data_IF_201870550476
#
_entry.id   IF_201870550476
#
_cell.length_a   1.000
_cell.length_b   1.000
_cell.length_c   1.000
_cell.angle_alpha   90.00
_cell.angle_beta   90.00
_cell.angle_gamma   90.00
#
_symmetry.space_group_name_H-M   'P 1'
#
loop_
_entity.id
_entity.type
_entity.pdbx_description
1 polymer ?
#
# COMPACT_ATOMS: atom_id res chain seq x y z
N UNK A 1 3.36 5.74 10.21
CA UNK A 1 3.77 5.37 9.09
C UNK A 1 2.97 3.78 8.98
N UNK A 2 2.07 3.51 8.46
CA UNK A 2 1.05 2.47 8.19
C UNK A 2 1.95 1.21 8.16
N UNK A 3 1.77 0.53 9.28
CA UNK A 3 2.77 -0.72 9.74
C UNK A 3 0.96 -1.76 9.97
N UNK A 4 0.05 -1.66 9.67
CA UNK A 4 -1.25 -2.72 9.66
C UNK A 4 -2.39 -1.98 8.93
N UNK A 5 -2.78 -3.20 7.79
CA UNK A 5 -3.70 -2.80 7.35
C UNK A 5 -4.73 -4.52 7.09
N UNK A 6 -5.66 -3.90 6.75
CA UNK A 6 -6.21 -5.31 6.50
C UNK A 6 -6.85 -5.62 4.55
N UNK A 7 -6.73 -6.68 4.86
CA UNK A 7 -6.40 -6.41 3.04
C UNK A 7 -7.92 -6.77 2.47
N UNK A 8 -8.01 -6.17 0.91
CA UNK A 8 -9.79 -6.12 0.74
C UNK A 8 -9.70 -7.54 0.71
N UNK A 9 -11.73 -7.67 0.30
CA UNK A 9 -11.99 -9.49 0.36
C UNK A 9 -11.44 -9.71 -0.92
N UNK A 10 -11.55 -10.76 -0.98
CA UNK A 10 -11.11 -11.45 -2.03
C UNK A 10 -11.87 -11.64 -3.08
N UNK A 11 -13.47 -11.88 -3.21
CA UNK A 11 -13.87 -11.71 -4.05
C UNK A 11 -14.29 -10.70 -4.84
N UNK A 12 -14.13 -9.30 -4.09
CA UNK A 12 -13.68 -7.58 -4.63
C UNK A 12 -12.50 -7.39 -5.71
N UNK A 13 -11.40 -8.14 -5.12
CA UNK A 13 -10.06 -8.95 -5.69
C UNK A 13 -10.03 -9.23 -7.18
N UNK A 14 -10.40 -10.80 -7.10
CA UNK A 14 -11.04 -11.02 -8.27
C UNK A 14 -11.68 -10.49 -9.47
N UNK A 15 -13.15 -10.07 -8.75
CA UNK A 15 -13.94 -9.34 -9.55
C UNK A 15 -13.23 -7.55 -9.83
N UNK A 16 -12.63 -7.11 -9.98
CA UNK A 16 -11.95 -5.64 -10.41
C UNK A 16 -10.62 -6.14 -11.37
N UNK A 17 -9.77 -6.88 -10.99
CA UNK A 17 -8.78 -7.23 -11.42
C UNK A 17 -8.67 -8.69 -12.68
N UNK A 18 -10.22 -9.04 -12.39
CA UNK A 18 -10.41 -10.68 -13.58
C UNK A 18 -9.65 -11.39 -12.80
N UNK A 19 -9.19 -12.10 -11.96
CA UNK A 19 -8.30 -12.55 -11.38
C UNK A 19 -9.09 -14.28 -11.89
N UNK A 20 -8.62 -15.37 -12.21
CA UNK A 20 -9.38 -16.35 -11.88
C UNK A 20 -9.12 -16.99 -10.24
N UNK A 21 -10.08 -17.44 -9.92
CA UNK A 21 -10.20 -17.45 -8.38
C UNK A 21 -10.08 -18.79 -8.11
N UNK A 22 -9.49 -19.50 -8.93
CA UNK A 22 -8.79 -20.96 -8.79
C UNK A 22 -7.28 -20.62 -8.91
N UNK A 23 -6.69 -19.70 -8.94
CA UNK A 23 -5.41 -19.03 -8.91
C UNK A 23 -4.78 -19.90 -7.95
N UNK A 24 -3.64 -20.34 -7.79
CA UNK A 24 -2.49 -20.89 -6.34
C UNK A 24 -2.19 -19.41 -5.97
N UNK A 25 -1.97 -18.46 -6.55
CA UNK A 25 -1.53 -17.29 -5.86
C UNK A 25 -2.13 -16.75 -5.04
N UNK A 26 -3.72 -16.54 -5.44
CA UNK A 26 -4.64 -16.32 -4.14
C UNK A 26 -4.91 -17.44 -2.88
N UNK A 27 -4.36 -18.61 -3.20
CA UNK A 27 -4.35 -19.41 -1.89
C UNK A 27 -2.76 -19.25 -1.15
N UNK A 28 -2.25 -18.71 -1.79
CA UNK A 28 -0.35 -18.36 -0.96
C UNK A 28 -0.62 -16.86 -0.53
N UNK A 29 -1.60 -15.95 -0.49
CA UNK A 29 -1.77 -15.21 0.07
C UNK A 29 -2.05 -15.14 1.51
N UNK A 30 -2.38 -14.11 2.50
CA UNK A 30 -2.40 -13.59 3.39
C UNK A 30 -3.80 -12.94 3.17
N UNK A 31 -4.81 -13.80 3.79
CA UNK A 31 -6.20 -12.46 3.92
C UNK A 31 -6.60 -12.47 5.20
N UNK A 32 -7.33 -10.91 5.32
CA UNK A 32 -7.95 -10.01 6.79
C UNK A 32 -6.48 -9.09 7.42
N UNK A 33 -6.37 -9.10 8.16
CA UNK A 33 -5.55 -8.54 8.94
C UNK A 33 -4.12 -8.60 8.65
N UNK A 34 -3.50 -7.94 7.89
CA UNK A 34 -1.96 -8.07 7.54
C UNK A 34 -0.67 -6.85 8.47
N UNK A 35 0.07 -7.88 8.51
CA UNK A 35 1.44 -7.31 9.33
C UNK A 35 2.38 -6.98 8.58
N UNK A 36 3.92 -6.40 8.88
CA UNK A 36 4.99 -6.45 8.31
C UNK A 36 5.41 -8.07 8.21
N UNK A 37 6.41 -8.51 7.41
CA UNK A 37 6.36 -9.96 7.03
C UNK A 37 5.39 -10.59 6.82
N UNK A 38 4.18 -10.60 6.37
CA UNK A 38 3.42 -11.11 5.93
C UNK A 38 3.26 -11.02 4.30
N UNK A 39 3.27 -12.07 3.73
CA UNK A 39 2.80 -12.66 2.36
C UNK A 39 1.52 -11.99 2.08
N UNK A 40 1.43 -11.04 0.90
CA UNK A 40 0.32 -9.90 0.30
C UNK A 40 0.09 -10.51 -1.02
N UNK A 41 -1.25 -10.52 -1.24
CA UNK A 41 -1.33 -10.14 -2.69
C UNK A 41 -1.36 -9.14 -3.55
N UNK A 42 -0.43 -8.77 -4.03
CA UNK A 42 -0.59 -7.49 -5.27
C UNK A 42 -0.58 -7.58 -6.54
N UNK A 43 -1.36 -6.88 -7.43
CA UNK A 43 -1.99 -6.69 -8.49
C UNK A 43 -0.26 -5.54 -9.43
N UNK A 44 0.06 -6.41 -10.82
CA UNK A 44 1.10 -5.71 -11.01
C UNK A 44 0.95 -5.51 -12.17
N UNK A 45 1.60 -4.72 -13.75
CA UNK A 45 0.66 -4.48 -15.10
C UNK A 45 0.32 -5.75 -15.34
N UNK A 46 -0.83 -5.55 -16.70
CA UNK A 46 -1.67 -6.05 -17.01
C UNK A 46 -2.88 -7.36 -16.40
N UNK A 47 -2.89 -6.45 -14.95
CA UNK A 47 -3.70 -6.92 -13.70
C UNK A 47 -2.87 -8.78 -13.57
N UNK A 48 -1.68 -8.56 -13.46
CA UNK A 48 -0.85 -9.50 -12.78
C UNK A 48 -0.91 -10.13 -11.68
N UNK A 49 -1.75 -10.66 -10.52
CA UNK A 49 -1.55 -11.01 -9.44
C UNK A 49 -0.05 -11.75 -9.43
N UNK A 50 0.44 -11.41 -7.81
CA UNK A 50 1.85 -12.11 -7.23
C UNK A 50 1.46 -11.81 -5.80
N UNK A 51 2.42 -12.67 -5.04
CA UNK A 51 2.34 -12.84 -3.63
C UNK A 51 3.93 -12.48 -3.29
N UNK A 52 4.21 -11.41 -2.34
CA UNK A 52 4.91 -11.00 -2.31
C UNK A 52 4.93 -10.45 -0.47
N UNK A 53 6.81 -10.50 0.23
CA UNK A 53 6.50 -10.83 1.94
C UNK A 53 6.63 -9.16 1.81
N UNK A 54 5.62 -8.48 2.88
CA UNK A 54 6.12 -7.15 3.19
C UNK A 54 7.26 -6.62 3.78
N UNK A 55 7.73 -5.89 3.29
CA UNK A 55 9.11 -5.22 3.72
C UNK A 55 10.30 -5.96 3.44
N UNK A 56 11.16 -4.80 3.03
CA UNK A 56 12.64 -5.06 2.53
C UNK A 56 13.41 -5.00 3.19
N UNK A 57 14.86 -5.84 3.44
CA UNK A 57 15.51 -5.86 4.56
C UNK A 57 16.62 -5.37 3.54
N UNK A 58 17.69 -4.63 3.61
CA UNK A 58 18.68 -4.43 3.04
C UNK A 58 19.44 -4.78 3.92
N UNK A 59 20.80 -5.08 3.55
CA UNK A 59 21.84 -5.78 4.32
C UNK A 59 22.62 -4.80 5.79
N UNK A 60 22.27 -3.64 5.25
CA UNK A 60 22.52 -2.48 6.64
C UNK A 60 21.44 -1.94 7.45
N UNK A 61 20.07 -2.82 7.43
CA UNK A 61 19.31 -2.17 8.31
C UNK A 61 18.70 -3.80 8.99
N UNK A 62 18.33 -3.36 9.76
CA UNK A 62 18.43 -4.32 11.63
C UNK A 62 16.60 -4.88 11.08
N UNK A 63 16.27 -3.99 10.92
CA UNK A 63 14.39 -3.95 10.61
C UNK A 63 14.35 -4.11 9.19
N UNK A 64 13.24 -4.30 9.03
CA UNK A 64 12.29 -4.54 7.40
C UNK A 64 11.87 -2.85 7.46
N UNK A 65 12.48 -2.59 6.02
CA UNK A 65 11.71 -1.40 5.71
C UNK A 65 10.20 -1.70 4.76
N UNK A 66 9.45 -1.23 5.51
CA UNK A 66 7.83 -1.54 5.09
C UNK A 66 7.44 -0.64 4.56
N UNK A 67 7.55 0.86 4.34
CA UNK A 67 7.37 2.21 3.79
C UNK A 67 8.13 2.74 3.13
N UNK A 68 7.91 3.07 2.18
CA UNK A 68 9.02 4.23 0.92
C UNK A 68 7.62 5.52 1.01
N UNK A 69 8.85 6.99 1.34
CA UNK A 69 8.47 8.01 1.56
C UNK A 69 8.33 8.34 0.03
N UNK A 70 6.99 8.91 -0.39
CA UNK A 70 7.17 9.63 -1.91
C UNK A 70 7.79 10.40 -2.19
N UNK A 71 8.04 11.79 -1.29
CA UNK A 71 8.88 12.58 -1.52
C UNK A 71 10.15 12.39 -1.94
N UNK A 72 11.32 11.51 -0.97
CA UNK A 72 12.57 11.00 -0.82
C UNK A 72 12.64 9.71 -1.72
N UNK A 73 11.73 9.01 -2.33
CA UNK A 73 12.09 7.63 -2.88
C UNK A 73 13.26 7.98 -4.10
N UNK A 74 13.07 8.91 -4.60
CA UNK A 74 13.81 8.73 -6.23
C UNK A 74 15.04 8.86 -5.91
N UNK A 75 15.58 9.34 -4.50
CA UNK A 75 16.87 10.08 -3.79
C UNK A 75 17.75 8.77 -2.91
N UNK A 76 16.53 7.47 -2.36
CA UNK A 76 16.68 6.71 -2.01
C UNK A 76 17.81 5.66 -2.84
N UNK A 77 18.93 5.60 -2.15
CA UNK A 77 19.50 3.61 -3.08
C UNK A 77 19.40 2.69 -3.40
N UNK A 78 18.39 2.09 -1.83
CA UNK A 78 17.30 1.34 -1.91
C UNK A 78 16.14 0.97 -2.74
N UNK A 79 15.58 2.14 -3.41
CA UNK A 79 14.35 2.14 -3.63
C UNK A 79 14.14 2.13 -5.08
N UNK A 80 15.81 3.74 -5.45
CA UNK A 80 15.94 3.63 -7.00
C UNK A 80 15.52 2.99 -8.23
N UNK A 81 16.61 1.56 -7.65
CA UNK A 81 16.52 0.46 -8.33
C UNK A 81 15.04 -0.56 -8.76
N UNK A 82 13.84 0.13 -7.68
CA UNK A 82 12.82 -0.38 -8.03
C UNK A 82 11.35 0.58 -8.52
N UNK A 83 11.87 1.70 -8.75
CA UNK A 83 10.97 2.46 -9.62
C UNK A 83 10.20 1.77 -10.47
N UNK A 84 10.53 0.83 -11.62
CA UNK A 84 10.16 0.89 -12.45
C UNK A 84 9.12 -0.85 -12.18
N UNK A 85 9.58 -1.39 -10.87
CA UNK A 85 8.74 -2.48 -9.86
C UNK A 85 7.57 -2.13 -9.31
N UNK A 86 6.57 -1.55 -10.14
CA UNK A 86 5.13 -0.80 -8.97
C UNK A 86 4.41 -2.06 -9.45
N UNK A 87 3.65 -1.45 -8.42
CA UNK A 87 2.59 -2.63 -7.75
C UNK A 87 1.31 -2.12 -6.99
N UNK A 88 -0.15 -2.53 -6.83
CA UNK A 88 -1.08 -2.21 -6.34
C UNK A 88 -1.32 -3.52 -5.01
N UNK A 89 -1.21 -2.51 -3.77
CA UNK A 89 -1.64 -3.01 -2.74
C UNK A 89 -2.89 -3.28 -2.14
N UNK A 90 -4.16 -4.18 -2.69
CA UNK A 90 -5.56 -4.16 -2.31
C UNK A 90 -5.31 -4.02 -0.84
N UNK A 91 -6.30 -3.38 -0.40
CA UNK A 91 -6.61 -3.19 1.23
C UNK A 91 -8.26 -2.75 1.19
N UNK A 92 -8.55 -3.38 2.27
CA UNK A 92 -10.24 -2.59 2.84
C UNK A 92 -10.16 -1.39 4.13
N UNK A 93 -8.86 -1.67 4.57
CA UNK A 93 -8.46 -0.48 5.46
C UNK A 93 -7.24 -0.21 5.95
N UNK A 94 -6.59 0.73 6.60
CA UNK A 94 -5.43 0.96 6.94
C UNK A 94 -5.83 1.15 8.83
N UNK A 95 -4.57 0.92 9.71
CA UNK A 95 -4.64 1.45 10.72
C UNK A 95 -3.24 2.21 11.52
N UNK A 96 -3.87 3.62 12.28
CA UNK A 96 -2.85 4.39 12.59
C UNK A 96 -3.38 4.48 14.11
N UNK A 97 -2.11 5.20 14.99
CA UNK A 97 -2.17 5.17 16.21
C UNK A 97 -2.22 6.56 16.79
N UNK A 98 -3.29 6.82 16.80
CA UNK A 98 -3.53 8.47 17.57
C UNK A 98 -2.67 8.52 18.74
N UNK A 99 -2.11 9.89 19.39
CA UNK A 99 -1.55 9.77 20.24
C UNK A 99 -2.74 10.77 21.19
N UNK A 100 -3.23 10.57 22.22
CA UNK A 100 -4.47 11.43 22.91
C UNK A 100 -4.58 11.14 24.57
N UNK A 101 -3.85 12.13 24.75
CA UNK A 101 -3.40 12.28 26.43
C UNK A 101 -2.62 10.81 27.38
N UNK A 102 -1.54 11.19 26.53
CA UNK A 102 -0.45 9.88 26.72
C UNK A 102 -0.55 8.78 26.70
N UNK A 103 -1.64 8.27 25.86
CA UNK A 103 -2.46 6.62 25.21
C UNK A 103 -2.45 6.63 23.76
N UNK A 104 -1.65 5.92 23.32
CA UNK A 104 -2.07 5.55 21.84
C UNK A 104 -3.70 4.37 21.68
N UNK A 105 -4.35 5.24 21.20
CA UNK A 105 -5.51 4.77 20.62
C UNK A 105 -5.70 4.41 19.07
N UNK A 106 -5.81 3.18 18.74
CA UNK A 106 -6.10 2.43 17.11
C UNK A 106 -6.86 2.85 16.61
N UNK A 107 -6.74 3.49 15.56
CA UNK A 107 -7.78 4.11 14.77
C UNK A 107 -7.85 3.46 13.27
N UNK A 108 -8.51 3.09 13.07
CA UNK A 108 -8.92 2.26 11.58
C UNK A 108 -9.07 3.49 10.73
N UNK A 109 -8.56 3.41 9.36
CA UNK A 109 -9.19 4.48 8.48
C UNK A 109 -9.58 3.58 7.42
N UNK A 110 -10.58 3.78 6.75
CA UNK A 110 -11.41 3.13 5.86
C UNK A 110 -12.05 3.93 4.82
N UNK A 111 -12.17 3.68 3.67
CA UNK A 111 -13.30 4.58 2.57
C UNK A 111 -14.36 3.89 1.91
N UNK A 112 -15.11 4.15 1.12
CA UNK A 112 -16.85 3.47 0.56
C UNK A 112 -16.25 2.55 -0.35
N UNK A 113 -15.34 2.13 -0.96
CA UNK A 113 -14.76 1.17 -1.64
C UNK A 113 -13.20 0.57 -0.97
N UNK A 114 -13.01 -0.60 -1.77
CA UNK A 114 -11.24 -1.08 -1.40
C UNK A 114 -10.13 0.00 -2.16
N UNK A 115 -9.24 0.32 -1.06
CA UNK A 115 -8.41 0.88 -1.37
C UNK A 115 -7.36 0.29 -2.40
N UNK A 116 -6.75 0.94 -3.57
CA UNK A 116 -5.55 0.75 -4.52
C UNK A 116 -4.66 1.30 -4.33
N UNK A 117 -3.30 0.80 -3.16
CA UNK A 117 -2.66 1.45 -2.60
C UNK A 117 -1.17 1.15 -3.02
N UNK A 118 -0.55 2.30 -3.25
CA UNK A 118 0.82 2.30 -4.52
C UNK A 118 2.04 1.30 -3.50
N UNK A 119 2.64 1.08 -4.39
CA UNK A 119 3.83 0.04 -3.81
C UNK A 119 5.40 -0.24 -4.94
N UNK A 120 6.21 -0.86 -4.34
CA UNK A 120 7.30 -1.45 -4.93
C UNK A 120 7.68 -2.61 -4.53
N UNK A 121 7.81 -3.29 -5.40
CA UNK A 121 8.24 -4.98 -5.33
C UNK A 121 9.49 -5.10 -5.75
N UNK A 122 10.46 -6.40 -4.94
CA UNK A 122 11.24 -7.07 -5.63
C UNK A 122 10.67 -8.29 -5.95
N UNK A 123 11.48 -9.39 -6.17
CA UNK A 123 11.22 -10.88 -6.33
C UNK A 123 11.05 -11.45 -5.62
N UNK A 124 11.13 -10.86 -3.99
CA UNK A 124 10.60 -11.65 -2.99
C UNK A 124 9.67 -10.53 -1.71
N UNK A 125 9.61 -9.24 -2.25
CA UNK A 125 9.37 -8.65 -0.95
C UNK A 125 8.71 -7.43 -2.15
N UNK A 126 7.86 -6.30 -0.33
CA UNK A 126 7.03 -5.20 -1.17
C UNK A 126 7.34 -4.20 -0.02
N UNK A 127 7.67 -3.15 -0.62
CA UNK A 127 7.29 -1.75 -0.01
C UNK A 127 5.97 -1.13 -0.15
N UNK A 128 4.97 -0.07 0.66
CA UNK A 128 4.18 0.50 0.57
C UNK A 128 4.38 1.79 0.46
N UNK A 129 4.23 2.75 -0.63
CA UNK A 129 3.98 4.18 -0.42
C UNK A 129 3.50 4.81 0.69
N UNK A 130 4.02 6.12 1.15
CA UNK A 130 2.96 6.64 1.76
C UNK A 130 3.75 8.21 1.72
N UNK A 131 2.68 9.09 1.81
CA UNK A 131 2.37 10.67 1.72
C UNK A 131 2.19 11.45 2.92
N UNK A 132 1.78 12.75 2.37
CA UNK A 132 1.22 13.52 3.37
C UNK A 132 0.08 13.28 3.54
N UNK A 133 -0.68 13.29 5.08
CA UNK A 133 -2.59 12.94 5.01
C UNK A 133 -2.77 14.27 4.50
N UNK A 134 -4.28 12.87 3.97
CA UNK A 134 -5.79 14.21 3.45
C UNK A 134 -6.05 14.76 4.90
N UNK A 135 -6.47 16.35 4.60
CA UNK A 135 -6.56 17.03 5.96
C UNK A 135 -7.88 15.99 7.19
N UNK A 136 -8.74 15.55 6.15
CA UNK A 136 -9.47 14.92 7.32
C UNK A 136 -8.97 14.09 8.11
N UNK A 137 -7.73 13.32 7.85
CA UNK A 137 -7.74 12.51 9.07
C UNK A 137 -5.38 12.83 9.33
N UNK A 138 -5.40 13.78 9.26
CA UNK A 138 -3.97 14.70 9.58
C UNK A 138 -4.10 14.91 10.67
N UNK A 139 -4.93 14.60 11.71
CA UNK A 139 -4.86 14.81 13.36
C UNK A 139 -5.17 13.55 14.03
N UNK A 140 -5.08 12.58 13.02
CA UNK A 140 -5.08 11.06 13.44
C UNK A 140 -3.24 10.74 13.54
N UNK A 141 -2.47 10.97 12.08
CA UNK A 141 -1.25 10.37 11.90
C UNK A 141 -0.87 11.52 10.81
N UNK A 142 0.62 11.75 10.78
CA UNK A 142 1.37 12.90 9.61
C UNK A 142 2.08 12.59 8.38
N UNK A 143 1.19 11.15 8.10
CA UNK A 143 1.48 10.35 6.84
C UNK A 143 0.04 9.11 6.84
N UNK A 144 -0.36 9.04 5.62
CA UNK A 144 -1.32 7.92 4.99
C UNK A 144 -0.61 6.89 4.06
N UNK A 145 -0.71 5.61 4.13
CA UNK A 145 -0.36 4.91 2.55
C UNK A 145 -0.96 5.72 1.31
N UNK A 146 -0.31 5.85 0.46
CA UNK A 146 -0.54 6.71 -1.11
C UNK A 146 -1.38 5.84 -1.85
N UNK A 147 -2.81 6.21 -1.68
CA UNK A 147 -3.82 5.70 -1.82
C UNK A 147 -4.02 5.99 -3.30
N UNK A 148 -4.43 5.40 -4.33
CA UNK A 148 -4.28 5.98 -6.00
C UNK A 148 -6.21 6.02 -5.97
N UNK A 149 -6.43 6.85 -6.71
CA UNK A 149 -7.61 6.96 -7.79
C UNK A 149 -7.75 5.63 -8.57
N UNK A 150 -8.74 5.24 -8.98
CA UNK A 150 -9.20 4.13 -9.88
C UNK A 150 -8.77 4.46 -11.42
N UNK A 151 -8.37 5.98 -11.74
CA UNK A 151 -8.50 6.38 -12.93
C UNK A 151 -6.68 6.53 -13.41
N UNK A 152 -6.33 6.01 -12.01
CA UNK A 152 -4.66 6.58 -11.86
C UNK A 152 -3.66 5.05 -12.11
N UNK A 153 -4.82 4.16 -11.98
CA UNK A 153 -4.35 2.78 -11.70
C UNK A 153 -2.81 2.30 -12.96
N UNK A 154 -3.64 2.30 -14.29
CA UNK A 154 -3.34 1.97 -15.68
C UNK A 154 -2.06 2.66 -15.92
N UNK A 155 -2.00 3.89 -15.42
CA UNK A 155 -0.77 4.90 -15.50
C UNK A 155 0.14 4.68 -14.66
N UNK A 156 -0.35 4.23 -13.49
CA UNK A 156 0.69 3.62 -11.93
C UNK A 156 1.68 2.34 -12.43
N UNK A 157 1.01 1.27 -12.81
CA UNK A 157 1.00 0.14 -12.94
C UNK A 157 1.95 0.43 -14.89
N UNK A 158 1.35 1.02 -15.59
CA UNK A 158 2.38 0.35 -16.78
C UNK A 158 3.90 0.77 -17.32
N UNK A 159 4.61 -0.30 -17.28
CA UNK A 159 6.08 -0.19 -16.84
C UNK A 159 6.76 1.08 -17.94
N UNK A 160 5.67 1.27 -19.21
CA UNK A 160 6.09 2.13 -19.99
C UNK A 160 6.22 3.59 -19.20
N UNK A 161 5.78 3.94 -18.24
CA UNK A 161 6.01 5.27 -17.94
C UNK A 161 7.27 5.42 -16.91
N UNK A 162 7.62 6.54 -16.99
CA UNK A 162 9.02 7.05 -16.18
C UNK A 162 8.53 6.92 -14.83
N UNK A 163 9.14 7.14 -13.99
CA UNK A 163 8.80 7.28 -12.05
C UNK A 163 8.33 9.17 -12.50
N UNK A 164 9.37 9.70 -12.87
CA UNK A 164 9.33 10.83 -12.93
C UNK A 164 7.80 12.01 -13.60
N UNK A 165 7.13 11.02 -14.04
CA UNK A 165 5.56 11.91 -14.71
C UNK A 165 4.54 10.98 -14.15
N UNK A 166 5.31 9.95 -13.11
CA UNK A 166 3.82 9.77 -12.12
C UNK A 166 3.70 9.61 -11.16
N UNK A 167 5.02 10.70 -10.90
CA UNK A 167 5.21 10.75 -9.40
C UNK A 167 4.19 11.23 -8.72
N UNK A 168 3.62 12.32 -9.32
CA UNK A 168 2.36 13.39 -9.08
C UNK A 168 1.24 12.54 -8.77
N UNK A 169 1.01 11.24 -9.02
CA UNK A 169 -0.18 10.31 -8.80
C UNK A 169 0.43 9.94 -6.87
N UNK A 170 1.57 10.19 -6.39
CA UNK A 170 1.61 10.22 -5.22
C UNK A 170 1.21 11.26 -4.26
N UNK A 171 -0.17 12.00 -3.40
CA UNK A 171 0.08 12.92 -3.51
C UNK A 171 -1.47 12.31 -2.16
N UNK A 172 -1.61 12.88 -1.02
CA UNK A 172 -2.90 12.85 -0.08
C UNK A 172 -4.15 12.26 -0.94
N UNK A 173 -4.94 11.65 0.00
CA UNK A 173 -6.23 10.62 -0.99
C UNK A 173 -6.95 12.13 -1.12
N UNK A 174 -7.97 12.08 -2.53
CA UNK A 174 -8.83 12.97 -2.62
C UNK A 174 -10.24 12.33 -2.28
N UNK A 175 -10.62 11.21 -1.98
CA UNK A 175 -11.48 10.65 -1.76
C UNK A 175 -12.15 10.92 -0.73
N UNK A 176 -13.33 10.38 -0.04
CA UNK A 176 -13.81 10.51 1.65
C UNK A 176 -13.59 9.61 2.15
N UNK A 177 -12.60 9.81 3.45
CA UNK A 177 -12.16 8.74 4.44
C UNK A 177 -12.87 9.07 5.59
N UNK A 178 -13.56 7.75 6.21
CA UNK A 178 -13.82 7.46 7.57
C UNK A 178 -12.70 6.60 7.84
N UNK A 179 -13.17 7.18 9.30
CA UNK A 179 -12.69 6.10 10.20
C UNK A 179 -13.31 5.94 11.86
N UNK A 180 -12.54 5.28 12.41
CA UNK A 180 -13.61 4.63 13.65
C UNK A 180 -12.26 4.38 14.55
N UNK A 181 -12.38 4.23 16.02
CA UNK A 181 -11.71 3.55 16.98
C UNK A 181 -11.46 2.52 17.39
N UNK A 182 -10.50 1.53 17.09
CA UNK A 182 -11.06 0.29 17.40
C UNK A 182 -10.07 0.41 18.87
N UNK A 183 -11.50 -0.85 19.57
CA UNK A 183 -10.93 -1.42 21.42
C UNK A 183 -9.53 -2.26 21.30
#
# INVERSE_FOLDING_TARGET
MCSQFDAAEREDVIERWGIIPQSNVLGSAKWGTIYPQYDTLLITYDNEPMVRRWGLTPEWSKRPLINAKSEEVHSKKTFVPLLQSRCIIPAASYYEWQHKNDSKIKTRIFGESMFSIAGLYTNDHYVMFTCAPAEGIAHIHHRMPAILNDQSIDDWLNPGNEFSDIKTLLHPFDGLLEWDQTA
#
